data_IF_957173248813
#
_entry.id   IF_957173248813
#
_cell.length_a   1.000
_cell.length_b   1.000
_cell.length_c   1.000
_cell.angle_alpha   90.00
_cell.angle_beta   90.00
_cell.angle_gamma   90.00
#
_symmetry.space_group_name_H-M   'P 1'
#
loop_
_entity.id
_entity.type
_entity.pdbx_description
1 polymer ?
#
# COMPACT_ATOMS: atom_id res chain seq x y z
N UNK A 1 11.11 -8.98 -21.22
CA UNK A 1 10.99 -8.82 -20.02
C UNK A 1 11.79 -8.55 -18.53
N UNK A 2 12.05 -7.64 -17.83
CA UNK A 2 12.85 -6.84 -17.16
C UNK A 2 13.19 -7.57 -15.92
N UNK A 3 14.21 -8.09 -15.87
CA UNK A 3 14.94 -8.70 -14.75
C UNK A 3 14.53 -8.45 -13.23
N UNK A 4 14.28 -7.13 -13.38
CA UNK A 4 13.88 -6.08 -11.85
C UNK A 4 12.72 -7.04 -11.74
N UNK A 5 11.62 -7.08 -13.29
CA UNK A 5 10.31 -7.55 -12.35
C UNK A 5 9.61 -8.78 -12.48
N UNK A 6 11.01 -9.76 -12.90
CA UNK A 6 11.22 -11.10 -12.68
C UNK A 6 11.10 -11.50 -10.92
N UNK A 7 12.38 -11.08 -10.43
CA UNK A 7 12.59 -11.23 -9.39
C UNK A 7 11.95 -10.62 -8.05
N UNK A 8 11.32 -9.75 -8.66
CA UNK A 8 10.34 -9.13 -7.64
C UNK A 8 8.73 -10.58 -7.93
N UNK A 9 8.15 -10.23 -9.02
CA UNK A 9 7.27 -11.30 -9.11
C UNK A 9 7.64 -12.43 -8.08
N UNK A 10 9.33 -13.22 -8.53
CA UNK A 10 9.27 -14.24 -7.58
C UNK A 10 8.97 -14.33 -5.99
N UNK A 11 9.44 -13.07 -6.13
CA UNK A 11 9.83 -12.58 -4.00
C UNK A 11 8.44 -12.20 -3.47
N UNK A 12 7.38 -11.61 -4.06
CA UNK A 12 6.03 -11.60 -3.76
C UNK A 12 5.21 -13.03 -3.65
N UNK A 13 5.48 -13.94 -4.56
CA UNK A 13 4.91 -15.22 -4.47
C UNK A 13 5.06 -15.97 -3.25
N UNK A 14 7.21 -16.00 -3.61
CA UNK A 14 8.05 -16.86 -2.57
C UNK A 14 7.55 -16.38 -1.25
N UNK A 15 7.05 -14.88 -0.79
CA UNK A 15 6.52 -14.57 1.24
C UNK A 15 5.12 -14.98 0.68
N UNK A 16 4.20 -15.37 -0.17
CA UNK A 16 3.11 -16.29 -0.12
C UNK A 16 3.12 -17.66 0.28
N UNK A 17 3.96 -18.25 -0.12
CA UNK A 17 4.11 -19.91 0.13
C UNK A 17 3.95 -20.13 1.48
N UNK A 18 3.16 -21.13 1.77
CA UNK A 18 2.54 -21.91 3.06
C UNK A 18 3.83 -22.07 3.87
N UNK A 19 5.00 -23.05 3.46
CA UNK A 19 5.97 -23.36 4.12
C UNK A 19 6.68 -21.71 5.03
N UNK A 20 7.03 -20.77 4.07
CA UNK A 20 7.57 -20.00 4.59
C UNK A 20 6.90 -19.42 5.76
N UNK A 21 5.78 -18.72 5.14
CA UNK A 21 4.39 -18.35 5.98
C UNK A 21 4.89 -18.88 7.53
N UNK A 22 4.17 -20.27 7.24
CA UNK A 22 4.18 -21.08 8.66
C UNK A 22 5.49 -20.59 9.39
N UNK A 23 7.12 -21.18 8.66
CA UNK A 23 8.22 -20.66 9.01
C UNK A 23 8.28 -19.38 9.94
N UNK A 24 7.55 -18.72 9.25
CA UNK A 24 7.84 -16.85 9.69
C UNK A 24 6.80 -17.14 11.05
N UNK A 25 6.02 -17.83 10.93
CA UNK A 25 4.85 -17.22 12.25
C UNK A 25 5.64 -18.17 13.64
N UNK A 26 6.10 -19.63 13.26
CA UNK A 26 6.82 -20.27 14.41
C UNK A 26 8.02 -19.04 14.90
N UNK A 27 8.68 -18.45 13.92
CA UNK A 27 9.83 -17.43 14.51
C UNK A 27 8.65 -16.38 15.12
N UNK A 28 8.23 -15.63 14.58
CA UNK A 28 7.21 -14.39 15.18
C UNK A 28 6.84 -14.85 16.90
N UNK A 29 6.65 -16.05 16.55
CA UNK A 29 6.04 -16.83 18.27
C UNK A 29 6.76 -16.76 19.17
N UNK A 30 7.70 -17.69 18.99
CA UNK A 30 8.18 -18.03 19.54
C UNK A 30 9.71 -16.92 20.49
N UNK A 31 10.61 -16.13 19.21
CA UNK A 31 11.75 -15.81 19.27
C UNK A 31 11.36 -14.06 19.42
N UNK A 32 10.20 -13.78 18.91
CA UNK A 32 9.77 -12.19 19.04
C UNK A 32 9.59 -11.77 20.39
N UNK A 33 9.67 -10.74 20.94
CA UNK A 33 9.28 -9.77 22.25
C UNK A 33 7.68 -9.58 22.06
N UNK A 34 6.77 -10.32 23.01
CA UNK A 34 5.54 -9.88 22.59
C UNK A 34 4.73 -9.14 23.38
N UNK A 35 5.56 -7.46 23.68
CA UNK A 35 4.77 -6.93 24.48
C UNK A 35 3.65 -6.19 24.05
N UNK A 36 3.35 -6.27 22.82
CA UNK A 36 2.24 -5.41 22.03
C UNK A 36 1.16 -6.54 21.91
N UNK A 37 0.45 -6.07 22.84
CA UNK A 37 -1.07 -6.73 22.83
C UNK A 37 -2.12 -6.67 21.40
N UNK A 38 -3.29 -7.27 21.49
CA UNK A 38 -3.99 -7.74 20.24
C UNK A 38 -4.77 -5.64 20.44
N UNK A 39 -4.46 -4.58 19.51
CA UNK A 39 -5.49 -3.51 19.84
C UNK A 39 -7.19 -3.84 19.15
N UNK A 40 -7.22 -4.45 18.55
CA UNK A 40 -9.09 -5.02 18.77
C UNK A 40 -9.61 -3.51 17.58
N UNK A 41 -9.18 -3.35 16.27
CA UNK A 41 -10.31 -2.50 16.11
C UNK A 41 -11.28 -3.15 15.14
N UNK A 42 -12.74 -3.11 15.47
CA UNK A 42 -13.21 -3.19 14.61
C UNK A 42 -14.21 -2.61 13.80
N UNK A 43 -14.01 -2.85 12.48
CA UNK A 43 -14.63 -1.58 11.24
C UNK A 43 -15.54 -2.01 10.53
N UNK A 44 -16.37 -3.45 11.02
CA UNK A 44 -17.97 -4.02 10.69
C UNK A 44 -18.76 -2.78 10.29
N UNK A 45 -18.73 -1.42 11.30
CA UNK A 45 -19.63 -0.22 11.08
C UNK A 45 -19.28 0.98 10.24
N UNK A 46 -17.92 0.51 9.47
CA UNK A 46 -17.19 1.90 9.01
C UNK A 46 -17.60 1.29 7.31
N UNK A 47 -17.34 2.79 6.41
CA UNK A 47 -17.44 2.70 5.40
C UNK A 47 -15.78 1.75 4.73
N UNK A 48 -16.48 1.31 3.13
CA UNK A 48 -15.24 0.39 3.18
C UNK A 48 -14.16 1.29 2.18
N UNK A 49 -12.79 0.81 1.60
CA UNK A 49 -12.15 2.01 1.00
C UNK A 49 -12.52 2.28 -0.37
N UNK A 50 -12.99 2.06 -1.45
CA UNK A 50 -13.92 2.29 -2.33
C UNK A 50 -15.06 3.18 -1.76
N UNK A 51 -15.72 2.99 -0.99
CA UNK A 51 -16.79 4.60 -0.81
C UNK A 51 -15.63 5.10 -0.24
N UNK A 52 -14.74 5.51 0.19
CA UNK A 52 -13.72 6.75 0.91
C UNK A 52 -13.38 7.36 0.18
N UNK A 53 -12.89 6.71 -0.45
CA UNK A 53 -11.96 7.43 -2.01
C UNK A 53 -12.77 8.08 -2.85
N UNK A 54 -14.04 7.11 -3.07
CA UNK A 54 -14.72 7.81 -4.45
C UNK A 54 -15.53 9.03 -3.30
N UNK A 55 -15.94 8.93 -2.12
CA UNK A 55 -16.23 10.45 -1.44
C UNK A 55 -15.74 11.53 -1.71
N UNK A 56 -13.99 11.12 -0.86
CA UNK A 56 -13.31 12.44 -0.91
C UNK A 56 -12.87 13.07 -2.16
N UNK A 57 -12.77 12.32 -3.50
CA UNK A 57 -12.76 12.75 -5.15
C UNK A 57 -14.07 13.27 -5.38
N UNK A 58 -15.29 13.23 -5.51
CA UNK A 58 -16.68 13.82 -5.47
C UNK A 58 -16.59 14.83 -4.70
N UNK A 59 -16.05 14.81 -3.39
CA UNK A 59 -16.68 16.45 -2.68
C UNK A 59 -15.45 17.33 -3.00
N UNK A 60 -14.06 17.19 -3.04
CA UNK A 60 -12.85 17.67 -3.62
C UNK A 60 -12.94 18.14 -4.81
N UNK A 61 -13.84 17.38 -5.68
CA UNK A 61 -13.96 17.47 -7.19
C UNK A 61 -12.86 17.54 -8.04
N UNK A 62 -11.89 16.58 -7.18
CA UNK A 62 -10.71 15.96 -8.06
C UNK A 62 -11.01 15.57 -9.43
N UNK A 63 -10.14 15.88 -10.31
CA UNK A 63 -10.18 15.17 -11.69
C UNK A 63 -9.04 14.71 -12.16
N UNK A 64 -8.16 13.91 -11.39
CA UNK A 64 -7.02 13.04 -11.32
C UNK A 64 -6.55 12.47 -10.47
N UNK A 65 -6.30 10.65 -10.57
CA UNK A 65 -6.14 9.89 -9.40
C UNK A 65 -5.25 9.09 -9.39
N UNK A 66 -4.04 8.84 -8.52
CA UNK A 66 -3.43 7.62 -8.86
C UNK A 66 -3.25 6.39 -7.55
N UNK A 67 -3.38 5.22 -8.40
CA UNK A 67 -3.25 4.09 -7.53
C UNK A 67 -1.83 3.19 -7.66
N UNK A 68 -1.30 2.91 -6.59
CA UNK A 68 0.06 2.40 -6.35
C UNK A 68 -0.27 0.92 -5.55
N UNK A 69 -0.21 0.16 -6.55
CA UNK A 69 -0.58 -1.50 -6.30
C UNK A 69 -1.74 -1.43 -6.06
N UNK A 70 -2.23 -1.92 -7.68
CA UNK A 70 -3.61 -1.87 -7.86
C UNK A 70 -4.29 -3.38 -7.87
N UNK A 71 -3.01 -4.66 -7.72
CA UNK A 71 -3.07 -5.68 -7.90
C UNK A 71 -4.35 -6.48 -8.49
N UNK A 72 -5.70 -6.62 -8.12
CA UNK A 72 -6.68 -7.57 -9.12
C UNK A 72 -7.48 -6.19 -9.23
N UNK A 73 -7.19 -5.06 -9.32
CA UNK A 73 -8.29 -3.70 -9.62
C UNK A 73 -9.43 -3.65 -8.40
N UNK A 74 -9.20 -4.20 -7.20
CA UNK A 74 -10.28 -4.07 -6.81
C UNK A 74 -11.00 -2.74 -5.74
N UNK A 75 -9.96 -1.86 -5.92
CA UNK A 75 -10.27 -0.27 -5.44
C UNK A 75 -10.52 0.33 -6.72
N UNK A 76 -8.95 0.36 -7.75
CA UNK A 76 -9.10 1.22 -9.48
C UNK A 76 -10.15 0.72 -9.98
N UNK A 77 -10.66 -0.19 -10.52
CA UNK A 77 -12.10 -0.32 -11.02
C UNK A 77 -13.34 0.47 -10.90
N UNK A 78 -13.33 0.79 -9.16
CA UNK A 78 -14.60 1.37 -8.65
C UNK A 78 -14.47 2.73 -8.86
N UNK A 79 -13.64 3.38 -8.78
CA UNK A 79 -13.10 5.17 -8.67
C UNK A 79 -13.47 5.55 -10.30
N UNK A 80 -14.31 6.07 -9.88
CA UNK A 80 -14.95 7.44 -11.19
C UNK A 80 -14.17 8.08 -10.96
N UNK A 81 -13.19 9.12 -11.97
CA UNK A 81 -11.86 9.94 -12.08
C UNK A 81 -11.95 10.37 -13.61
N UNK A 82 -11.84 11.54 -13.73
CA UNK A 82 -12.02 11.89 -15.58
C UNK A 82 -9.92 11.31 -16.16
N UNK A 83 -9.49 11.46 -14.76
CA UNK A 83 -7.84 10.70 -15.18
C UNK A 83 -7.63 9.90 -14.42
N UNK A 84 -7.21 8.89 -14.71
CA UNK A 84 -7.13 7.58 -13.79
C UNK A 84 -5.70 6.78 -14.03
N UNK A 85 -4.75 6.66 -13.43
CA UNK A 85 -3.73 5.72 -13.28
C UNK A 85 -3.41 4.95 -12.16
N UNK A 86 -3.48 3.82 -12.49
CA UNK A 86 -2.93 2.33 -11.61
C UNK A 86 -1.58 1.77 -11.96
N UNK A 87 -0.94 1.91 -10.88
CA UNK A 87 0.11 1.50 -10.85
C UNK A 87 0.73 -0.08 -10.12
N UNK A 88 0.87 -1.10 -11.12
CA UNK A 88 1.15 -2.19 -10.81
C UNK A 88 2.15 -3.32 -11.23
N UNK A 89 3.43 -3.78 -10.44
CA UNK A 89 4.26 -4.65 -10.80
C UNK A 89 4.03 -6.36 -11.98
N UNK A 90 2.78 -6.59 -11.02
CA UNK A 90 2.28 -8.07 -11.51
C UNK A 90 0.80 -8.10 -12.23
N UNK A 91 -0.21 -6.91 -11.15
CA UNK A 91 -1.53 -6.99 -12.25
C UNK A 91 -2.13 -5.77 -12.30
N UNK A 92 -3.49 -6.28 -12.86
CA UNK A 92 -4.14 -4.66 -12.73
C UNK A 92 -3.64 -3.21 -13.04
N UNK A 93 -4.65 -2.32 -13.17
CA UNK A 93 -3.72 -0.85 -13.31
C UNK A 93 -3.53 -0.59 -14.58
N UNK A 94 -3.39 0.50 -15.20
CA UNK A 94 -2.71 1.01 -16.32
C UNK A 94 -1.17 0.66 -16.88
N UNK A 95 -0.19 0.71 -16.16
CA UNK A 95 1.05 0.85 -15.98
C UNK A 95 1.69 -0.61 -14.84
N UNK A 96 2.21 -1.49 -15.85
CA UNK A 96 3.01 -2.45 -15.11
C UNK A 96 4.82 -1.88 -15.38
N UNK A 97 4.85 -1.68 -13.83
CA UNK A 97 6.00 -1.17 -13.61
C UNK A 97 5.73 -1.11 -12.02
N UNK A 98 7.02 -1.47 -11.40
CA UNK A 98 7.00 -1.01 -10.23
C UNK A 98 6.64 0.58 -9.35
N UNK A 99 6.33 1.60 -8.45
CA UNK A 99 6.01 2.80 -8.24
C UNK A 99 7.60 3.48 -8.38
N UNK A 100 8.66 2.69 -8.06
CA UNK A 100 9.59 3.48 -8.59
C UNK A 100 10.46 3.81 -9.95
N UNK A 101 9.89 2.84 -10.26
CA UNK A 101 10.05 2.99 -12.11
C UNK A 101 8.76 3.42 -12.51
N UNK A 102 7.62 3.71 -11.91
CA UNK A 102 7.03 4.70 -12.59
C UNK A 102 7.30 6.40 -11.94
N UNK A 103 7.58 6.42 -10.74
CA UNK A 103 7.75 7.76 -10.27
C UNK A 103 9.11 8.59 -11.21
N UNK A 104 10.05 7.73 -11.59
CA UNK A 104 11.07 7.96 -12.52
C UNK A 104 10.63 8.67 -14.12
N UNK A 105 9.20 7.79 -14.22
CA UNK A 105 9.32 8.28 -16.05
C UNK A 105 7.87 9.34 -15.99
N UNK A 106 7.40 9.37 -14.81
CA UNK A 106 6.25 10.08 -14.64
C UNK A 106 6.48 11.47 -14.97
N UNK A 107 5.60 12.10 -15.60
CA UNK A 107 5.51 13.67 -15.54
C UNK A 107 4.18 14.41 -15.22
N UNK A 108 3.08 13.45 -14.89
CA UNK A 108 1.82 13.70 -14.57
C UNK A 108 1.92 14.31 -12.63
N UNK A 109 0.69 15.39 -12.61
CA UNK A 109 0.16 15.32 -12.09
C UNK A 109 -1.22 15.15 -10.99
N UNK A 110 -1.03 14.68 -10.06
CA UNK A 110 -2.58 13.88 -9.32
C UNK A 110 -3.26 14.61 -8.30
N UNK A 111 -4.57 14.98 -8.26
CA UNK A 111 -5.06 15.36 -6.92
C UNK A 111 -5.52 14.01 -6.06
N UNK A 112 -5.72 13.17 -5.80
CA UNK A 112 -6.24 12.19 -5.33
C UNK A 112 -5.26 11.19 -5.41
N UNK A 113 -4.25 10.81 -4.45
CA UNK A 113 -3.04 9.49 -4.66
C UNK A 113 -3.17 8.53 -3.34
N UNK A 114 -3.43 7.33 -3.63
CA UNK A 114 -3.94 6.31 -2.93
C UNK A 114 -2.71 5.07 -3.24
N UNK A 115 -2.18 4.68 -1.67
CA UNK A 115 -1.09 3.94 -1.85
C UNK A 115 -1.47 2.80 -0.81
N UNK A 116 -1.03 1.52 -2.24
CA UNK A 116 -1.57 0.16 -1.29
C UNK A 116 -0.47 -0.60 -2.04
N UNK A 117 0.57 -0.67 -1.91
CA UNK A 117 1.69 -0.96 -2.80
C UNK A 117 2.43 -2.01 -1.79
N UNK A 118 3.87 -2.19 -1.66
CA UNK A 118 4.60 -3.27 -0.67
C UNK A 118 4.56 -2.66 0.32
N UNK A 119 4.18 -3.89 1.27
CA UNK A 119 3.60 -3.43 2.80
C UNK A 119 4.95 -3.50 3.27
N UNK A 120 6.15 -2.63 3.24
CA UNK A 120 7.32 -2.58 3.84
C UNK A 120 7.71 -0.71 3.96
N UNK A 121 7.62 -0.62 5.37
CA UNK A 121 8.13 0.79 5.64
C UNK A 121 9.25 1.27 4.51
N UNK A 122 10.40 1.03 4.75
CA UNK A 122 11.15 1.45 3.57
C UNK A 122 10.79 1.93 2.04
N UNK A 123 9.98 1.16 1.53
CA UNK A 123 9.24 1.40 0.37
C UNK A 123 7.57 2.42 0.68
N UNK A 124 6.69 2.16 1.76
CA UNK A 124 5.84 3.30 1.67
C UNK A 124 6.64 4.41 1.93
N UNK A 125 7.48 4.42 2.52
CA UNK A 125 8.14 5.93 2.94
C UNK A 125 8.67 6.49 1.57
N UNK A 126 8.63 5.73 0.42
CA UNK A 126 9.73 6.29 -0.70
C UNK A 126 8.69 6.39 -1.34
N UNK A 127 7.29 5.62 -1.11
CA UNK A 127 6.25 6.08 -2.35
C UNK A 127 5.52 7.36 -1.74
N UNK A 128 5.36 7.40 -0.23
CA UNK A 128 4.69 9.21 0.24
C UNK A 128 6.25 10.05 -0.41
N UNK A 129 7.25 10.41 -0.33
CA UNK A 129 7.81 11.12 -0.64
C UNK A 129 8.03 11.40 -2.16
N UNK A 130 8.04 10.42 -2.73
CA UNK A 130 7.81 10.54 -4.62
C UNK A 130 6.49 11.11 -5.18
N UNK A 131 5.36 10.62 -4.24
CA UNK A 131 4.02 11.04 -4.33
C UNK A 131 3.73 12.71 -3.73
N UNK A 132 4.57 13.17 -3.15
CA UNK A 132 4.40 14.73 -2.40
C UNK A 132 4.84 15.08 -4.04
N UNK A 133 5.67 14.77 -4.71
CA UNK A 133 6.33 15.41 -5.65
C UNK A 133 5.59 15.67 -7.15
N UNK A 134 4.45 14.98 -6.82
CA UNK A 134 3.53 14.70 -8.01
C UNK A 134 2.47 14.96 -7.69
N UNK A 135 1.89 15.24 -6.19
CA UNK A 135 0.91 16.34 -5.81
C UNK A 135 0.92 17.37 -6.28
N UNK A 136 -1.11 17.66 -6.75
CA UNK A 136 -1.75 19.25 -7.21
C UNK A 136 -1.42 19.22 -5.88
N UNK A 137 -1.82 21.10 -5.94
CA UNK A 137 -2.15 22.18 -4.81
C UNK A 137 -3.55 21.58 -4.22
N UNK A 138 -3.66 21.41 -3.25
CA UNK A 138 -4.83 20.86 -2.18
C UNK A 138 -5.02 19.40 -2.55
N UNK A 139 -4.44 18.66 -3.15
CA UNK A 139 -4.31 17.34 -3.50
C UNK A 139 -4.36 16.58 -1.87
N UNK A 140 -4.51 14.97 -2.02
CA UNK A 140 -4.76 14.46 -0.68
C UNK A 140 -3.83 12.69 -0.93
N UNK A 141 -3.00 12.32 -0.35
CA UNK A 141 -2.24 11.32 -0.20
C UNK A 141 -3.14 10.00 0.51
N UNK A 142 -3.50 9.38 0.58
CA UNK A 142 -4.14 7.89 1.16
C UNK A 142 -3.44 6.63 1.30
N UNK A 143 -3.38 6.39 2.15
CA UNK A 143 -2.58 5.47 2.58
C UNK A 143 -3.19 3.90 3.00
N UNK A 144 -3.31 3.22 2.90
CA UNK A 144 -3.95 1.83 3.19
C UNK A 144 -3.05 1.05 4.25
N UNK A 145 -3.77 -0.24 5.04
CA UNK A 145 -3.10 -1.28 5.86
C UNK A 145 -2.23 -0.03 7.03
N UNK A 146 -2.53 0.89 7.70
CA UNK A 146 -1.64 1.64 8.31
C UNK A 146 -1.98 1.22 9.96
N UNK A 147 -2.86 0.57 10.22
CA UNK A 147 -3.57 -0.10 11.58
C UNK A 147 -3.78 -1.23 11.53
N UNK A 148 -2.58 -2.37 11.68
CA UNK A 148 -2.63 -3.73 12.48
C UNK A 148 -3.36 -3.92 13.54
N UNK A 149 -4.05 -4.86 13.11
CA UNK A 149 -4.70 -5.26 14.77
C UNK A 149 -4.07 -6.11 15.90
N UNK A 150 -2.95 -7.16 15.31
CA UNK A 150 -1.75 -7.30 16.18
C UNK A 150 -0.78 -7.71 15.33
N UNK A 151 0.35 -8.09 16.20
CA UNK A 151 1.87 -8.18 16.08
C UNK A 151 2.49 -8.89 14.91
N UNK A 152 0.76 -10.09 14.55
CA UNK A 152 1.72 -10.87 13.46
C UNK A 152 1.30 -10.18 11.78
N UNK A 153 0.32 -9.95 11.87
CA UNK A 153 -0.55 -8.73 10.75
C UNK A 153 0.74 -7.74 10.32
N UNK A 154 1.76 -7.27 11.93
CA UNK A 154 2.97 -5.98 11.51
C UNK A 154 4.12 -6.79 10.75
N UNK A 155 4.11 -8.04 11.24
CA UNK A 155 5.67 -8.74 10.95
C UNK A 155 6.01 -8.73 10.02
N UNK A 156 7.49 -8.17 9.59
CA UNK A 156 8.39 -8.36 8.93
C UNK A 156 9.70 -9.42 9.11
N UNK A 157 9.76 -10.47 7.84
CA UNK A 157 9.14 -10.55 6.78
C UNK A 157 7.37 -11.03 7.44
N UNK A 158 6.63 -11.06 6.10
CA UNK A 158 5.27 -11.88 6.47
C UNK A 158 5.00 -13.28 6.95
N UNK A 159 4.42 -13.31 8.09
CA UNK A 159 4.03 -14.82 8.73
C UNK A 159 2.58 -14.71 8.65
N UNK A 160 1.68 -14.09 8.08
CA UNK A 160 0.55 -14.33 7.71
C UNK A 160 -0.43 -14.27 6.53
N UNK A 161 -1.85 -14.96 6.41
CA UNK A 161 -2.80 -14.02 5.66
C UNK A 161 -2.59 -12.81 5.58
N UNK A 162 -3.61 -12.22 6.41
CA UNK A 162 -3.89 -10.97 6.89
C UNK A 162 -2.50 -10.18 7.26
N UNK A 163 -1.69 -9.42 6.31
CA UNK A 163 -1.13 -8.43 6.36
C UNK A 163 -0.82 -7.25 6.13
N UNK A 164 -0.84 -6.47 7.12
CA UNK A 164 -0.84 -4.76 6.92
C UNK A 164 1.18 -4.30 6.79
N UNK A 165 1.86 -5.27 7.11
CA UNK A 165 3.37 -5.13 7.11
C UNK A 165 3.35 -4.20 8.34
N UNK A 166 5.12 -3.63 8.13
CA UNK A 166 5.09 -2.32 8.85
C UNK A 166 4.92 -1.06 8.22
N UNK A 167 3.61 -0.84 7.13
CA UNK A 167 3.66 0.49 6.85
C UNK A 167 3.24 1.23 7.96
N UNK A 168 2.86 1.78 8.85
CA UNK A 168 2.60 2.26 10.25
C UNK A 168 3.52 3.08 10.39
N UNK A 169 4.86 2.50 10.48
CA UNK A 169 5.98 3.30 10.82
C UNK A 169 6.32 4.55 9.64
N UNK A 170 5.90 4.52 8.46
CA UNK A 170 5.76 5.34 7.84
C UNK A 170 5.25 6.67 8.17
N UNK A 171 3.92 6.46 8.57
CA UNK A 171 3.23 7.30 9.23
C UNK A 171 3.27 7.97 10.25
N UNK A 172 4.12 7.24 11.10
CA UNK A 172 4.55 7.57 12.79
C UNK A 172 5.58 8.54 12.37
N UNK A 173 6.56 8.43 11.13
CA UNK A 173 7.51 9.22 11.03
C UNK A 173 7.16 10.33 10.42
N UNK A 174 6.18 10.56 9.19
CA UNK A 174 5.67 11.49 8.36
C UNK A 174 5.30 12.56 10.00
N UNK A 175 4.81 12.31 10.83
CA UNK A 175 4.20 13.02 11.66
C UNK A 175 5.39 13.43 12.80
N UNK A 176 6.51 12.95 12.89
CA UNK A 176 7.22 13.43 13.92
C UNK A 176 8.35 14.79 13.06
N UNK A 177 8.33 14.40 11.88
CA UNK A 177 9.00 15.50 11.04
C UNK A 177 7.89 17.20 11.32
N UNK A 178 7.00 17.03 11.47
CA UNK A 178 6.63 18.75 11.65
C UNK A 178 7.27 19.16 13.11
#
# INVERSE_FOLDING_TARGET
MNIINFIQKKYIRLQGSRNILKLNYFLEKYFRDKKLGNIGFNFSDKPNRQTIVQKIIDIKKYNSYLEIGTFHDELFQHIKCNKKVGVDPVSGGTIRKTSDQFFIDNKDKFDCIFIDGLHYYSQVKKDIENSLKVLNPNGIILLHDCLPNNHFEQAVPRCQITWNGDVWKAIVECRVQE
#
